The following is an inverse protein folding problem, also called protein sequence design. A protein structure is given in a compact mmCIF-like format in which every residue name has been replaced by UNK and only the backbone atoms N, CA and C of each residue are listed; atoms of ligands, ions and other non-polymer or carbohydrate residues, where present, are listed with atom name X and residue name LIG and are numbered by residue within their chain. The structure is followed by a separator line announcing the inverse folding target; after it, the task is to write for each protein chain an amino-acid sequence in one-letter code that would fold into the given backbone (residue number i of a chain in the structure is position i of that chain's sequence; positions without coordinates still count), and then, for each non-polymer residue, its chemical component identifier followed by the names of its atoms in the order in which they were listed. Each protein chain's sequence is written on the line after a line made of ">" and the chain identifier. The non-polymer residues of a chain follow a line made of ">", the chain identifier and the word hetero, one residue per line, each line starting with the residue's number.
data_IF_726874740453
#
_entry.id   IF_726874740453
#
_cell.length_a   1.000
_cell.length_b   1.000
_cell.length_c   1.000
_cell.angle_alpha   90.00
_cell.angle_beta   90.00
_cell.angle_gamma   90.00
#
_symmetry.space_group_name_H-M   'P 1'
#
loop_
_entity.id
_entity.type
_entity.pdbx_description
1 polymer ?
#
# COMPACT_ATOMS: atom_id res chain seq x y z
N UNK A 1 0.45 22.29 -6.40
CA UNK A 1 1.04 21.47 -5.44
C UNK A 1 0.17 20.03 -4.89
N UNK A 2 0.69 19.14 -6.08
CA UNK A 2 -0.49 17.95 -6.24
C UNK A 2 -0.54 17.39 -4.61
N UNK A 3 -1.72 17.47 -4.00
CA UNK A 3 -2.06 16.68 -2.77
C UNK A 3 -1.71 15.48 -2.65
N UNK A 4 -1.12 14.53 -1.89
CA UNK A 4 -0.77 13.20 -2.50
C UNK A 4 -2.08 12.81 -1.12
N UNK A 5 -2.40 12.23 -2.31
CA UNK A 5 -3.81 11.39 -1.85
C UNK A 5 -3.33 10.34 -0.38
N UNK A 6 -3.78 10.66 0.30
CA UNK A 6 -3.95 9.92 1.78
C UNK A 6 -5.03 8.87 1.71
N UNK A 7 -4.55 8.22 1.99
CA UNK A 7 -5.94 6.73 2.06
C UNK A 7 -6.69 6.80 3.30
N UNK A 8 -7.76 7.34 3.59
CA UNK A 8 -8.90 7.07 4.51
C UNK A 8 -8.71 6.45 5.43
N UNK A 9 -8.94 6.63 6.74
CA UNK A 9 -8.21 5.42 7.67
C UNK A 9 -9.29 3.81 7.15
N UNK A 10 -10.74 4.31 7.40
CA UNK A 10 -11.56 2.96 6.89
C UNK A 10 -10.91 2.02 5.81
N UNK A 11 -10.47 2.43 4.53
CA UNK A 11 -9.80 1.89 3.66
C UNK A 11 -8.58 1.10 3.95
N UNK A 12 -7.57 1.76 5.31
CA UNK A 12 -6.76 0.68 5.29
C UNK A 12 -7.08 -0.38 5.65
N UNK A 13 -8.13 -0.66 6.81
CA UNK A 13 -8.48 -1.92 7.62
C UNK A 13 -9.85 -2.60 6.43
N UNK A 14 -9.91 -2.52 5.59
CA UNK A 14 -10.14 -2.86 4.28
C UNK A 14 -9.14 -3.64 3.66
N UNK A 15 -8.33 -3.05 2.95
CA UNK A 15 -7.22 -3.37 2.08
C UNK A 15 -6.71 -4.33 3.35
N UNK A 16 -6.23 -4.04 4.24
CA UNK A 16 -5.65 -5.28 5.53
C UNK A 16 -6.20 -6.83 5.32
N UNK A 17 -7.83 -6.30 5.56
CA UNK A 17 -8.29 -7.84 5.51
C UNK A 17 -8.50 -8.39 4.24
N UNK A 18 -8.45 -7.89 3.24
CA UNK A 18 -8.71 -8.35 1.65
C UNK A 18 -7.00 -9.11 1.39
N UNK A 19 -6.12 -8.23 1.78
CA UNK A 19 -4.90 -8.86 1.84
C UNK A 19 -4.19 -10.12 2.35
N UNK A 20 -4.87 -10.04 3.83
CA UNK A 20 -3.94 -10.76 4.94
C UNK A 20 -2.47 -9.82 5.43
N UNK A 21 -2.77 -8.82 5.91
CA UNK A 21 -1.64 -8.06 6.29
C UNK A 21 -2.00 -7.37 7.59
N UNK A 22 -1.16 -6.61 8.48
CA UNK A 22 -1.91 -5.94 8.91
C UNK A 22 -1.66 -3.82 8.49
N UNK A 23 -3.00 -3.49 9.45
CA UNK A 23 -2.79 -1.88 8.88
C UNK A 23 -2.00 -0.99 8.40
N UNK A 24 -0.72 -1.30 9.76
CA UNK A 24 0.65 -0.87 9.94
C UNK A 24 1.54 -0.92 8.48
N UNK A 25 1.52 -1.94 7.50
CA UNK A 25 1.85 -2.65 6.58
C UNK A 25 0.84 -1.91 5.31
N UNK A 26 -0.04 -1.71 5.66
CA UNK A 26 -0.96 -1.07 4.62
C UNK A 26 -0.85 0.59 4.22
N UNK A 27 -0.63 0.98 5.47
CA UNK A 27 0.31 2.42 5.65
C UNK A 27 1.36 2.60 5.06
N UNK A 28 2.15 1.84 5.39
CA UNK A 28 3.38 1.43 4.67
C UNK A 28 4.01 1.70 3.32
N UNK A 29 3.04 0.78 2.86
CA UNK A 29 3.25 0.39 1.46
C UNK A 29 2.58 1.61 0.59
N UNK A 30 1.59 1.99 1.20
CA UNK A 30 0.85 3.19 0.99
C UNK A 30 1.44 4.76 0.80
N UNK A 31 2.40 5.04 1.58
CA UNK A 31 3.07 5.94 1.55
C UNK A 31 4.51 6.14 0.75
N UNK A 32 4.59 4.59 0.24
CA UNK A 32 5.61 4.67 -0.32
C UNK A 32 4.83 4.54 -2.08
N UNK A 33 4.05 4.19 -2.26
CA UNK A 33 3.05 4.26 -3.44
C UNK A 33 3.17 5.64 -3.71
N UNK A 34 2.80 6.36 -3.09
CA UNK A 34 2.26 8.18 -2.82
C UNK A 34 3.47 8.47 -3.17
N UNK A 35 4.48 8.51 -3.09
CA UNK A 35 5.82 8.46 -3.06
C UNK A 35 6.10 8.01 -4.76
N UNK A 36 5.38 7.16 -5.50
CA UNK A 36 6.22 7.05 -6.74
C UNK A 36 6.63 5.62 -6.90
N UNK A 37 7.18 5.07 -5.40
CA UNK A 37 7.85 3.53 -5.46
C UNK A 37 6.49 2.21 -6.04
N UNK A 38 7.39 1.95 -6.96
CA UNK A 38 6.39 0.97 -7.69
C UNK A 38 6.59 -0.55 -7.04
N UNK A 39 5.83 -1.80 -6.97
CA UNK A 39 5.51 -3.17 -6.49
C UNK A 39 6.91 -3.82 -6.84
N UNK A 40 7.87 -3.79 -8.01
CA UNK A 40 8.97 -4.43 -7.54
C UNK A 40 10.37 -3.85 -6.96
N UNK A 41 9.74 -2.19 -6.74
CA UNK A 41 10.95 -1.79 -6.33
C UNK A 41 10.53 -1.78 -4.55
N UNK A 42 9.45 -1.48 -4.04
CA UNK A 42 9.10 -1.89 -3.00
C UNK A 42 9.57 -3.19 -2.34
N UNK A 43 8.82 -4.39 -3.45
CA UNK A 43 9.59 -5.52 -2.62
C UNK A 43 10.59 -6.12 -2.58
N UNK A 44 11.81 -5.57 -3.38
CA UNK A 44 13.32 -5.61 -3.49
C UNK A 44 13.69 -4.91 -2.79
N UNK A 45 13.50 -3.52 -2.61
CA UNK A 45 14.62 -2.46 -1.75
C UNK A 45 13.66 -2.06 -0.64
N UNK A 46 12.74 -2.25 -0.18
CA UNK A 46 11.56 -1.31 1.26
C UNK A 46 11.18 -2.62 2.07
N UNK A 47 11.75 -4.11 2.00
CA UNK A 47 10.73 -5.07 2.35
C UNK A 47 10.73 -4.79 4.11
N UNK A 48 11.06 -4.24 4.92
CA UNK A 48 11.80 -4.19 6.06
C UNK A 48 10.78 -2.92 6.47
N UNK A 49 10.58 -2.24 5.55
CA UNK A 49 9.50 -0.90 5.80
C UNK A 49 8.44 -1.68 5.84
N UNK A 50 7.45 -2.27 4.86
CA UNK A 50 6.38 -2.66 5.04
C UNK A 50 6.06 -4.16 5.81
N UNK A 51 7.27 -4.09 6.77
CA UNK A 51 7.35 -5.70 7.27
C UNK A 51 7.04 -7.12 6.52
N UNK A 52 7.84 -6.76 5.71
CA UNK A 52 7.90 -8.02 4.90
C UNK A 52 6.78 -8.38 3.63
N UNK A 53 6.08 -7.83 3.62
CA UNK A 53 5.00 -7.85 2.32
C UNK A 53 5.54 -8.67 1.02
N UNK A 54 5.23 -9.66 0.91
CA UNK A 54 5.13 -10.35 -0.83
C UNK A 54 4.65 -9.60 -1.77
N UNK A 55 5.36 -10.05 -3.29
CA UNK A 55 4.99 -9.14 -4.07
C UNK A 55 3.56 -9.45 -4.64
N UNK A 56 2.94 -10.30 -4.57
CA UNK A 56 1.53 -10.36 -4.46
C UNK A 56 0.96 -9.40 -3.76
N UNK A 57 1.04 -9.85 -2.39
CA UNK A 57 0.30 -9.15 -1.20
C UNK A 57 0.51 -7.32 -1.47
N UNK A 58 2.01 -6.66 -2.22
CA UNK A 58 2.15 -5.93 -2.51
C UNK A 58 1.40 -5.18 -3.74
N UNK A 59 1.25 -6.21 -4.61
CA UNK A 59 0.08 -6.10 -5.47
C UNK A 59 -1.24 -6.39 -5.73
N UNK A 60 -1.52 -7.05 -4.69
CA UNK A 60 -3.48 -6.73 -4.26
C UNK A 60 -3.57 -5.41 -3.48
N UNK A 61 -2.49 -4.98 -2.59
CA UNK A 61 -2.83 -3.58 -2.21
C UNK A 61 -2.81 -2.52 -2.98
N UNK A 62 -1.33 -2.31 -3.88
CA UNK A 62 -1.63 -1.46 -4.95
C UNK A 62 -2.65 -0.97 -5.81
N UNK A 63 -3.42 -2.12 -6.07
CA UNK A 63 -4.60 -2.46 -7.13
C UNK A 63 -5.74 -1.88 -6.26
N UNK A 64 -5.75 -2.14 -5.06
CA UNK A 64 -6.92 -1.41 -4.10
C UNK A 64 -7.06 -0.24 -3.59
N UNK A 65 -5.97 -0.16 -3.58
CA UNK A 65 -5.52 1.61 -3.31
C UNK A 65 -5.81 2.24 -4.50
N UNK A 66 -5.24 2.24 -5.49
CA UNK A 66 -5.82 2.94 -6.77
C UNK A 66 -7.34 3.04 -6.79
N UNK A 67 -7.82 1.94 -6.96
CA UNK A 67 -9.41 1.81 -6.86
C UNK A 67 -10.04 2.47 -5.61
N UNK A 68 -9.79 2.39 -4.22
CA UNK A 68 -10.00 3.61 -3.60
C UNK A 68 -9.99 4.95 -3.62
N UNK A 69 -9.00 5.71 -4.50
CA UNK A 69 -8.14 6.94 -4.66
C UNK A 69 -9.17 7.05 -5.83
N UNK A 70 -9.81 6.14 -6.80
CA UNK A 70 -10.57 6.58 -7.82
C UNK A 70 -11.70 6.92 -7.71
N UNK A 71 -12.16 5.92 -6.39
CA UNK A 71 -13.59 7.15 -6.15
C UNK A 71 -14.57 7.94 -5.62
#
# INVERSE_FOLDING_TARGET
>A
MSKIALLEPRFVDIIASEVGCRPHQVQAASELFAEGATVPFVARYRKEATGGLEDLQLEALFKRREYFLEL
#
